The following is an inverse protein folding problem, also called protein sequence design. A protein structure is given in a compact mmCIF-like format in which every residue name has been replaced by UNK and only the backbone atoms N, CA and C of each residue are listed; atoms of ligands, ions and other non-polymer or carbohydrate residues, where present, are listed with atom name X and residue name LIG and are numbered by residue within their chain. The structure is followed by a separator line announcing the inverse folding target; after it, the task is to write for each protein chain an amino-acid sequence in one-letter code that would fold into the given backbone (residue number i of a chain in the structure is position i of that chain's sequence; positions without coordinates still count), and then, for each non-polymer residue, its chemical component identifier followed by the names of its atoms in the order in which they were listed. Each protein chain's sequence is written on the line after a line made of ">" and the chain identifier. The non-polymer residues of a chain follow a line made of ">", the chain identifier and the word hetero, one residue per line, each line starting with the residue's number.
data_IF_935230401670
#
_entry.id   IF_935230401670
#
_cell.length_a   1.000
_cell.length_b   1.000
_cell.length_c   1.000
_cell.angle_alpha   90.00
_cell.angle_beta   90.00
_cell.angle_gamma   90.00
#
_symmetry.space_group_name_H-M   'P 1'
#
loop_
_entity.id
_entity.type
_entity.pdbx_description
1 polymer ?
#
# COMPACT_ATOMS: atom_id res chain seq x y z
N UNK A 1 -2.62 2.80 14.03
CA UNK A 1 -3.83 2.62 13.62
C UNK A 1 -3.78 2.95 12.31
N UNK A 2 -4.02 2.35 11.15
CA UNK A 2 -4.47 2.30 9.37
C UNK A 2 -5.63 2.00 8.70
N UNK A 3 -5.82 2.03 7.39
CA UNK A 3 -6.72 1.18 7.17
C UNK A 3 -6.08 1.11 5.69
N UNK A 4 -5.99 0.21 5.25
CA UNK A 4 -5.78 -0.17 3.97
C UNK A 4 -6.68 -1.15 3.16
N UNK A 5 -6.98 -0.81 2.20
CA UNK A 5 -7.80 -1.53 1.42
C UNK A 5 -6.85 -2.13 0.06
N UNK A 6 -7.05 -3.26 -0.26
CA UNK A 6 -6.78 -4.62 -1.69
C UNK A 6 -7.39 -5.19 -1.75
N UNK A 7 -8.13 -5.45 -3.11
CA UNK A 7 -8.54 -6.98 -3.61
C UNK A 7 -7.40 -7.77 -3.31
N UNK A 8 -8.15 -9.00 -3.17
CA UNK A 8 -7.32 -9.96 -3.58
C UNK A 8 -6.69 -10.33 -4.89
N UNK A 9 -7.26 -10.49 -6.28
CA UNK A 9 -6.36 -9.65 -7.24
C UNK A 9 -5.33 -8.95 -7.15
N UNK A 10 -5.17 -7.89 -6.66
CA UNK A 10 -4.55 -6.84 -6.04
C UNK A 10 -3.52 -7.36 -5.43
N UNK A 11 -3.82 -8.42 -4.55
CA UNK A 11 -2.22 -9.09 -3.66
C UNK A 11 -1.50 -9.89 -4.61
N UNK A 12 -2.66 -10.68 -5.79
CA UNK A 12 -1.82 -11.80 -6.08
C UNK A 12 -0.82 -10.78 -7.11
N UNK A 13 -1.29 -9.99 -7.65
CA UNK A 13 -0.56 -9.14 -8.77
C UNK A 13 1.05 -8.63 -7.45
N UNK A 14 0.83 -7.98 -6.41
CA UNK A 14 1.38 -7.67 -5.42
C UNK A 14 2.77 -8.63 -5.13
N UNK A 15 2.38 -9.73 -4.98
CA UNK A 15 3.24 -11.18 -4.52
C UNK A 15 3.72 -11.29 -6.02
N UNK A 16 3.88 -11.19 -7.29
CA UNK A 16 4.36 -11.50 -8.37
C UNK A 16 5.69 -10.21 -8.71
N UNK A 17 5.41 -9.36 -7.77
CA UNK A 17 6.37 -8.23 -8.09
C UNK A 17 7.51 -7.85 -7.15
N UNK A 18 8.95 -8.14 -7.42
CA UNK A 18 10.02 -7.82 -6.98
C UNK A 18 10.48 -6.66 -6.62
N UNK A 19 9.61 -5.22 -7.02
CA UNK A 19 9.56 -3.72 -6.88
C UNK A 19 8.34 -3.18 -6.62
N UNK A 20 7.95 -2.75 -5.54
CA UNK A 20 7.10 -2.07 -5.17
C UNK A 20 6.87 -0.49 -5.31
N UNK A 21 6.09 -0.05 -5.84
CA UNK A 21 6.69 1.43 -6.17
C UNK A 21 5.73 2.56 -4.80
N UNK A 22 5.79 3.54 -3.86
CA UNK A 22 5.30 4.15 -3.36
C UNK A 22 4.68 5.29 -3.69
N UNK A 23 3.48 6.05 -3.73
CA UNK A 23 3.16 7.55 -3.87
C UNK A 23 2.44 7.76 -2.74
N UNK A 24 2.87 9.48 -2.45
CA UNK A 24 1.75 9.67 -1.09
C UNK A 24 1.29 11.24 -1.98
N UNK A 25 0.35 11.04 -2.94
CA UNK A 25 0.09 12.49 -3.46
C UNK A 25 -0.90 12.96 -2.34
N UNK A 26 -1.28 12.61 -1.59
CA UNK A 26 -2.87 13.11 -1.24
C UNK A 26 -2.17 13.86 0.28
N UNK A 27 -1.92 15.34 0.54
CA UNK A 27 -1.94 16.05 1.53
C UNK A 27 -3.28 16.80 2.31
N UNK A 28 -4.61 16.38 1.27
CA UNK A 28 -5.63 16.78 1.51
C UNK A 28 -6.17 15.22 2.28
N UNK A 29 -6.25 14.91 3.41
CA UNK A 29 -7.40 13.99 3.89
C UNK A 29 -8.22 13.77 4.93
N UNK A 30 -9.18 13.58 5.55
CA UNK A 30 -10.14 13.43 6.12
C UNK A 30 -9.31 13.70 7.53
N UNK A 31 -10.17 14.67 8.55
CA UNK A 31 -9.41 14.95 9.86
C UNK A 31 -8.75 13.39 10.45
N UNK A 32 -9.38 12.51 10.60
CA UNK A 32 -8.90 11.52 11.47
C UNK A 32 -7.34 11.22 10.80
N UNK A 33 -7.14 11.44 9.51
CA UNK A 33 -5.94 11.01 9.02
C UNK A 33 -5.00 12.15 8.89
N UNK A 34 -3.30 11.62 8.80
CA UNK A 34 -2.61 12.43 8.14
C UNK A 34 -2.26 12.24 6.90
N UNK A 35 -2.30 11.07 6.32
CA UNK A 35 -1.76 10.85 4.74
C UNK A 35 -2.59 9.87 4.17
N UNK A 36 -2.89 9.84 3.26
CA UNK A 36 -3.50 8.89 2.00
C UNK A 36 -1.80 8.55 1.11
N UNK A 37 -1.52 7.75 1.20
CA UNK A 37 -0.92 6.77 -0.11
C UNK A 37 -1.15 5.47 -0.78
N UNK A 38 -0.47 5.35 -1.43
CA UNK A 38 -1.00 4.11 -2.52
C UNK A 38 0.44 3.36 -3.61
N UNK A 39 -0.31 2.36 -3.09
CA UNK A 39 1.67 1.36 -3.39
C UNK A 39 0.73 0.60 -4.80
N UNK A 40 1.96 0.79 -6.03
CA UNK A 40 2.32 0.70 -7.12
C UNK A 40 2.61 -0.46 -7.72
N UNK A 41 2.42 -1.47 -9.04
CA UNK A 41 3.38 -2.14 -9.35
C UNK A 41 3.84 -1.54 -11.00
N UNK A 42 5.11 -2.01 -11.42
CA UNK A 42 5.41 -1.59 -12.58
C UNK A 42 5.42 -2.83 -13.62
N UNK A 43 4.13 -2.46 -15.18
CA UNK A 43 3.92 -3.51 -15.53
C UNK A 43 3.14 -2.59 -16.64
N UNK A 44 4.14 -3.54 -18.22
CA UNK A 44 4.03 -3.39 -19.53
C UNK A 44 4.39 -1.75 -19.80
N UNK A 45 5.34 -1.10 -19.09
CA UNK A 45 5.26 0.44 -18.85
C UNK A 45 4.68 1.35 -18.32
N UNK A 46 3.65 0.85 -17.51
CA UNK A 46 2.73 1.50 -16.57
C UNK A 46 2.88 1.51 -15.19
N UNK A 47 2.46 2.45 -14.18
CA UNK A 47 2.49 2.69 -12.99
C UNK A 47 1.15 2.49 -12.97
N UNK A 48 0.76 1.06 -12.37
CA UNK A 48 -0.68 0.77 -12.11
C UNK A 48 -0.96 0.39 -10.43
N UNK A 49 -1.90 1.13 -10.05
CA UNK A 49 -2.22 1.50 -8.49
C UNK A 49 -2.60 0.05 -7.84
N UNK A 50 -2.10 -0.47 -7.02
CA UNK A 50 -3.30 -1.81 -6.55
C UNK A 50 -3.76 -1.69 -5.20
N UNK A 51 -3.36 -0.45 -4.25
CA UNK A 51 -3.73 -0.40 -3.03
C UNK A 51 -3.89 0.97 -2.58
N UNK A 52 -4.60 1.54 -1.81
CA UNK A 52 -4.00 2.72 -1.10
C UNK A 52 -4.52 2.25 -0.02
N UNK A 53 -3.82 3.20 0.87
CA UNK A 53 -3.61 2.90 2.83
C UNK A 53 -3.90 4.28 3.30
N UNK A 54 -4.13 4.66 4.18
CA UNK A 54 -4.81 5.40 5.07
C UNK A 54 -3.76 5.53 6.15
N UNK A 55 -3.48 6.65 7.04
CA UNK A 55 -2.89 6.88 8.10
C UNK A 55 -3.10 7.90 8.82
N UNK A 56 -3.21 7.63 10.43
CA UNK A 56 -3.03 8.52 11.32
C UNK A 56 -1.97 8.71 11.75
N UNK A 57 -0.99 8.23 11.19
CA UNK A 57 0.47 9.00 11.97
C UNK A 57 1.69 8.94 10.50
N UNK A 58 2.34 9.42 10.29
CA UNK A 58 3.52 9.69 9.52
C UNK A 58 5.13 9.63 9.70
N UNK A 59 5.22 8.62 10.95
CA UNK A 59 6.12 7.86 11.11
C UNK A 59 6.59 6.17 10.64
N UNK A 60 7.55 6.04 10.73
CA UNK A 60 8.65 4.96 10.49
C UNK A 60 7.74 3.53 10.81
N UNK A 61 7.59 3.63 12.51
CA UNK A 61 6.87 2.32 12.81
C UNK A 61 5.37 2.50 12.33
N UNK A 62 4.72 2.63 11.66
CA UNK A 62 3.38 2.90 10.91
C UNK A 62 3.72 2.60 9.73
N UNK A 63 4.14 2.96 9.15
CA UNK A 63 5.02 2.39 7.99
C UNK A 63 5.46 0.84 7.59
N UNK A 64 6.33 0.56 8.59
CA UNK A 64 6.62 -0.97 8.95
C UNK A 64 5.75 -1.80 8.97
N UNK A 65 4.65 -1.70 10.07
CA UNK A 65 3.35 -2.04 10.07
C UNK A 65 2.99 -2.92 9.17
N UNK A 66 2.25 -1.88 7.89
CA UNK A 66 1.46 -1.58 6.74
C UNK A 66 2.62 -2.62 5.84
N UNK A 67 3.50 -2.49 5.49
CA UNK A 67 4.56 -2.99 4.97
C UNK A 67 4.48 -4.50 5.40
N UNK A 68 4.74 -5.10 6.51
CA UNK A 68 4.63 -6.15 7.10
C UNK A 68 3.38 -7.01 7.13
N UNK A 69 2.38 -6.14 7.16
CA UNK A 69 1.23 -6.56 7.03
C UNK A 69 0.89 -7.01 5.29
N UNK A 70 1.12 -6.06 4.80
CA UNK A 70 0.69 -6.49 3.47
C UNK A 70 1.64 -7.66 2.80
N UNK A 71 2.68 -7.84 3.24
CA UNK A 71 3.50 -8.90 3.15
C UNK A 71 3.55 -10.04 3.36
N UNK A 72 2.97 -10.30 5.14
CA UNK A 72 2.32 -11.71 5.23
C UNK A 72 1.09 -11.77 4.70
N UNK A 73 0.09 -10.79 4.16
CA UNK A 73 -0.82 -11.11 3.38
C UNK A 73 -0.83 -11.83 2.05
N UNK A 74 0.28 -11.16 1.06
CA UNK A 74 1.12 -11.46 -0.34
C UNK A 74 1.43 -12.91 -0.51
N UNK A 75 2.06 -13.05 1.18
CA UNK A 75 2.78 -14.78 1.55
C UNK A 75 1.57 -15.57 1.49
N UNK A 76 0.50 -15.19 2.33
CA UNK A 76 -0.61 -16.39 2.44
C UNK A 76 -1.32 -16.25 1.34
N UNK A 77 -0.95 -15.84 0.07
CA UNK A 77 -2.08 -16.04 -1.43
C UNK A 77 -0.60 -16.57 -2.18
N UNK A 78 0.60 -16.64 -2.46
CA UNK A 78 1.70 -17.50 -3.11
C UNK A 78 1.26 -18.91 -3.03
#
# INVERSE_FOLDING_TARGET
>A
MYRSRAKQENLRELTGQSVWCMDGPFKIVPEWYQQLFTIHVFNESKLIPLLHSLTVRKDVICYCEIFDTLTVKAAALG
#
